data_IF_570662682128
#
_entry.id   IF_570662682128
#
_cell.length_a   1.000
_cell.length_b   1.000
_cell.length_c   1.000
_cell.angle_alpha   90.00
_cell.angle_beta   90.00
_cell.angle_gamma   90.00
#
_symmetry.space_group_name_H-M   'P 1'
#
loop_
_entity.id
_entity.type
_entity.pdbx_description
1 polymer ?
#
# COMPACT_ATOMS: atom_id res chain seq x y z
N UNK A 1 -15.09 7.80 -25.68
CA UNK A 1 -14.05 7.31 -24.79
C UNK A 1 -14.43 6.20 -24.43
N UNK A 2 -13.19 5.45 -24.03
CA UNK A 2 -13.01 3.75 -23.17
C UNK A 2 -13.14 5.00 -21.44
N UNK A 3 -14.22 4.17 -21.05
CA UNK A 3 -14.32 4.87 -19.40
C UNK A 3 -12.50 3.93 -18.86
N UNK A 4 -12.07 4.48 -18.32
CA UNK A 4 -10.93 4.43 -17.61
C UNK A 4 -11.27 4.10 -16.43
N UNK A 5 -11.09 2.57 -15.49
CA UNK A 5 -11.06 2.08 -14.46
C UNK A 5 -9.78 2.52 -13.69
N UNK A 6 -10.35 3.38 -12.66
CA UNK A 6 -9.07 3.88 -11.32
C UNK A 6 -9.04 2.46 -10.44
N UNK A 7 -7.89 1.93 -10.23
CA UNK A 7 -7.31 0.87 -9.12
C UNK A 7 -6.88 1.79 -7.89
N UNK A 8 -7.50 1.20 -6.98
CA UNK A 8 -7.02 1.87 -5.45
C UNK A 8 -6.43 0.60 -5.19
N UNK A 9 -5.16 0.37 -4.32
CA UNK A 9 -4.79 -1.08 -3.85
C UNK A 9 -4.50 -0.84 -2.63
N UNK A 10 -4.80 -1.92 -1.89
CA UNK A 10 -5.07 -1.63 -0.34
C UNK A 10 -3.94 -2.60 0.49
N UNK A 11 -3.20 -3.08 -0.38
CA UNK A 11 -1.98 -4.07 0.15
C UNK A 11 -1.32 -3.53 1.60
N UNK A 12 -0.67 -2.61 1.48
CA UNK A 12 -0.13 -1.92 2.24
C UNK A 12 -0.62 -1.93 3.57
N UNK A 13 -1.96 -1.48 3.54
CA UNK A 13 -2.81 -0.96 4.65
C UNK A 13 -3.20 -2.67 4.99
N UNK A 14 -4.15 -3.30 4.49
CA UNK A 14 -5.04 -4.33 4.63
C UNK A 14 -4.16 -5.12 4.64
N UNK A 15 -3.42 -5.79 4.00
CA UNK A 15 -1.99 -7.04 3.92
C UNK A 15 -1.77 -6.65 5.89
N UNK A 16 -1.34 -5.51 6.33
CA UNK A 16 -0.43 -5.44 7.49
C UNK A 16 -1.53 -5.37 8.60
N UNK A 17 -2.63 -5.46 8.49
CA UNK A 17 -3.44 -5.87 9.09
C UNK A 17 -4.42 -7.26 9.00
N UNK A 18 -3.62 -8.01 8.49
CA UNK A 18 -3.39 -9.37 8.68
C UNK A 18 -3.30 -9.80 9.59
N UNK A 19 -3.41 -11.14 10.06
CA UNK A 19 -2.81 -11.83 11.38
C UNK A 19 -1.60 -12.22 10.84
N UNK A 20 -0.70 -11.54 11.98
CA UNK A 20 0.76 -12.76 11.06
C UNK A 20 1.69 -11.92 10.23
N UNK A 21 1.02 -10.80 9.77
CA UNK A 21 1.21 -10.13 8.69
C UNK A 21 2.29 -8.51 9.20
N UNK A 22 3.64 -8.42 8.96
CA UNK A 22 4.08 -6.98 9.32
C UNK A 22 5.13 -6.80 8.28
N UNK A 23 4.70 -5.90 7.47
CA UNK A 23 6.24 -5.64 6.94
C UNK A 23 7.44 -4.49 7.56
N UNK A 24 8.18 -4.53 7.18
CA UNK A 24 9.77 -3.85 7.61
C UNK A 24 9.12 -2.18 6.58
N UNK A 25 9.94 -1.43 7.01
CA UNK A 25 9.82 -0.39 6.02
C UNK A 25 10.25 -0.33 4.73
N UNK A 26 11.26 -1.20 4.49
CA UNK A 26 12.05 -1.13 3.41
C UNK A 26 11.34 -2.34 2.65
N UNK A 27 10.68 -3.09 3.16
CA UNK A 27 9.87 -3.82 2.70
C UNK A 27 8.25 -3.48 1.61
N UNK A 28 7.67 -2.40 2.93
CA UNK A 28 6.76 -1.55 2.16
C UNK A 28 6.85 -0.40 0.75
N UNK A 29 8.19 -0.29 1.11
CA UNK A 29 8.83 0.46 -0.19
C UNK A 29 8.85 0.04 -1.32
N UNK A 30 9.41 -1.28 -0.70
CA UNK A 30 9.59 -2.24 -2.22
C UNK A 30 8.29 -2.70 -3.17
N UNK A 31 7.39 -3.12 -2.03
CA UNK A 31 6.23 -3.45 -1.94
C UNK A 31 5.39 -2.53 -3.12
N UNK A 32 5.18 -0.69 -2.35
CA UNK A 32 4.65 0.71 -3.63
C UNK A 32 5.55 0.72 -4.62
N UNK A 33 6.53 0.48 -4.91
CA UNK A 33 7.50 0.82 -6.18
C UNK A 33 6.83 -0.37 -7.15
N UNK A 34 6.91 -1.65 -6.72
CA UNK A 34 6.39 -2.75 -7.30
C UNK A 34 4.85 -2.66 -7.95
N UNK A 35 3.77 -1.76 -6.70
CA UNK A 35 2.62 -2.02 -7.44
C UNK A 35 2.12 -0.42 -8.27
N UNK A 36 3.37 0.58 -8.39
CA UNK A 36 3.03 1.76 -8.64
C UNK A 36 3.95 0.92 -10.10
N UNK A 37 4.75 1.23 -10.53
CA UNK A 37 6.14 1.25 -11.80
C UNK A 37 5.79 -0.21 -12.49
N UNK A 38 5.36 -1.49 -11.90
CA UNK A 38 5.28 -2.73 -12.49
C UNK A 38 3.82 -3.22 -12.55
N UNK A 39 2.76 -2.90 -11.74
CA UNK A 39 1.48 -3.13 -11.87
C UNK A 39 0.94 -2.01 -12.15
N UNK A 40 1.40 -0.96 -11.79
CA UNK A 40 0.95 0.55 -12.37
C UNK A 40 -0.66 0.98 -12.05
N UNK A 41 -0.61 0.64 -10.54
CA UNK A 41 -2.03 0.87 -10.11
C UNK A 41 -1.91 2.41 -10.05
N UNK A 42 -2.93 3.02 -9.98
CA UNK A 42 -3.32 4.04 -10.22
C UNK A 42 -2.91 4.79 -8.36
N UNK A 43 -3.36 4.26 -8.16
CA UNK A 43 -3.79 4.82 -6.16
C UNK A 43 -3.11 3.33 -5.46
N UNK A 44 -2.21 3.96 -3.99
CA UNK A 44 -2.27 2.88 -3.08
C UNK A 44 -2.77 3.13 -1.70
N UNK A 45 -3.13 2.73 -1.03
CA UNK A 45 -3.53 2.80 0.63
C UNK A 45 -2.07 2.32 1.53
N UNK A 46 -1.68 3.47 1.89
CA UNK A 46 -0.28 2.85 2.59
C UNK A 46 -0.82 2.39 4.07
N UNK A 47 -1.49 3.26 5.02
CA UNK A 47 -2.04 3.11 6.48
C UNK A 47 -2.42 4.21 6.42
N UNK A 48 -3.45 4.17 7.81
CA UNK A 48 -4.14 5.31 8.39
C UNK A 48 -3.64 6.44 8.99
N UNK A 49 -3.69 7.75 8.93
CA UNK A 49 -2.89 8.53 9.15
C UNK A 49 -2.42 9.07 10.78
N UNK A 50 -2.73 8.26 11.28
CA UNK A 50 -3.25 8.43 13.01
C UNK A 50 -3.15 7.62 14.18
N UNK A 51 -2.85 6.13 14.03
CA UNK A 51 -3.22 4.96 14.25
C UNK A 51 -2.11 4.36 15.07
N UNK A 52 -0.80 4.50 15.30
CA UNK A 52 0.48 3.99 15.87
C UNK A 52 1.56 4.80 15.73
N UNK A 53 2.39 4.70 16.34
CA UNK A 53 4.01 5.01 16.56
C UNK A 53 4.68 4.46 15.18
N UNK A 54 4.54 3.21 15.25
CA UNK A 54 5.58 2.83 13.74
C UNK A 54 4.79 3.08 12.42
N UNK A 55 3.72 4.10 12.32
CA UNK A 55 3.46 4.67 11.22
C UNK A 55 3.88 6.21 11.04
N UNK A 56 4.67 6.27 11.91
CA UNK A 56 5.59 7.91 11.74
C UNK A 56 6.85 7.76 11.85
N UNK A 57 7.40 6.74 11.70
CA UNK A 57 8.66 6.62 11.35
C UNK A 57 8.92 6.21 9.85
#
# INVERSE_FOLDING_TARGET
MRDHILLMDTTLRDGEQTQGVSFAPDEKVSIARALLQTLKVDRIEVASAGVSHGEKE
#
